data_IF_603435937498
#
_entry.id   IF_603435937498
#
_cell.length_a   1.000
_cell.length_b   1.000
_cell.length_c   1.000
_cell.angle_alpha   90.00
_cell.angle_beta   90.00
_cell.angle_gamma   90.00
#
_symmetry.space_group_name_H-M   'P 1'
#
loop_
_entity.id
_entity.type
_entity.pdbx_description
1 polymer ?
#
# COMPACT_ATOMS: atom_id res chain seq x y z
N UNK A 1 -9.11 -8.28 -11.38
CA UNK A 1 -9.12 -7.69 -12.86
C UNK A 1 -8.83 -6.39 -13.05
N UNK A 2 -8.09 -6.24 -14.08
CA UNK A 2 -6.80 -5.56 -14.41
C UNK A 2 -7.51 -4.83 -15.73
N UNK A 3 -7.46 -3.30 -15.55
CA UNK A 3 -8.27 -2.21 -16.86
C UNK A 3 -7.34 -1.80 -17.40
N UNK A 4 -7.32 -1.36 -18.58
CA UNK A 4 -6.03 -0.65 -19.52
C UNK A 4 -7.22 0.32 -20.53
N UNK A 5 -6.39 1.21 -21.03
CA UNK A 5 -7.45 1.72 -22.53
C UNK A 5 -9.25 2.10 -22.05
N UNK A 6 -9.43 2.33 -20.68
CA UNK A 6 -10.97 2.48 -20.46
C UNK A 6 -11.63 3.80 -19.82
N UNK A 7 -12.91 4.13 -20.41
CA UNK A 7 -13.20 5.44 -19.92
C UNK A 7 -13.29 5.27 -18.03
N UNK A 8 -13.36 6.62 -18.15
CA UNK A 8 -13.52 6.69 -16.32
C UNK A 8 -14.88 6.34 -15.67
N UNK A 9 -15.98 6.13 -16.73
CA UNK A 9 -16.96 5.74 -16.14
C UNK A 9 -17.30 3.80 -16.30
N UNK A 10 -16.32 3.46 -16.85
CA UNK A 10 -16.48 1.95 -17.23
C UNK A 10 -15.28 1.66 -16.22
N UNK A 11 -14.23 2.09 -15.75
CA UNK A 11 -13.19 2.00 -14.62
C UNK A 11 -14.05 2.08 -13.39
N UNK A 12 -15.05 2.81 -13.14
CA UNK A 12 -15.26 3.15 -11.51
C UNK A 12 -16.78 1.81 -11.08
N UNK A 13 -17.20 1.82 -12.58
CA UNK A 13 -18.50 0.75 -12.08
C UNK A 13 -17.87 -0.54 -12.07
N UNK A 14 -16.89 -0.70 -13.01
CA UNK A 14 -16.08 -2.32 -13.04
C UNK A 14 -15.42 -2.64 -11.71
N UNK A 15 -14.34 -1.20 -10.98
CA UNK A 15 -14.22 -1.31 -10.32
C UNK A 15 -15.09 -1.53 -8.79
N UNK A 16 -16.25 -1.39 -8.83
CA UNK A 16 -17.39 -1.11 -7.86
C UNK A 16 -18.15 -2.81 -7.79
N UNK A 17 -18.32 -2.90 -8.98
CA UNK A 17 -18.65 -4.89 -9.10
C UNK A 17 -17.73 -5.74 -8.87
N UNK A 18 -16.32 -5.58 -8.62
CA UNK A 18 -15.00 -6.16 -8.16
C UNK A 18 -14.99 -5.90 -6.23
N UNK A 19 -15.08 -4.83 -5.90
CA UNK A 19 -15.18 -4.66 -4.42
C UNK A 19 -16.22 -4.80 -3.80
N UNK A 20 -17.63 -5.35 -4.55
CA UNK A 20 -18.80 -6.37 -4.25
C UNK A 20 -18.61 -7.72 -3.96
N UNK A 21 -18.25 -7.88 -4.77
CA UNK A 21 -17.43 -9.41 -5.12
C UNK A 21 -16.36 -9.95 -4.36
N UNK A 22 -14.98 -9.34 -3.65
CA UNK A 22 -13.67 -9.43 -3.40
C UNK A 22 -13.11 -9.81 -3.93
N UNK A 23 -13.38 -9.02 -5.47
CA UNK A 23 -12.34 -9.42 -6.65
C UNK A 23 -11.06 -8.57 -6.45
N UNK A 24 -10.32 -8.48 -6.11
CA UNK A 24 -8.98 -7.41 -6.68
C UNK A 24 -8.73 -6.72 -7.76
N UNK A 25 -8.89 -5.16 -7.44
CA UNK A 25 -8.79 -4.69 -8.52
C UNK A 25 -8.13 -3.88 -9.32
N UNK A 26 -7.44 -3.36 -10.39
CA UNK A 26 -6.46 -2.51 -10.98
C UNK A 26 -6.37 -1.99 -11.95
N UNK A 27 -6.34 -0.79 -12.11
CA UNK A 27 -6.62 0.05 -13.34
C UNK A 27 -4.84 0.83 -13.83
N UNK A 28 -4.33 1.16 -14.93
CA UNK A 28 -3.44 2.17 -15.41
C UNK A 28 -3.71 2.12 -16.99
N UNK A 29 -2.24 3.38 -17.32
CA UNK A 29 -2.70 3.72 -18.30
C UNK A 29 -1.32 4.65 -18.92
N UNK A 30 -0.80 4.87 -19.91
CA UNK A 30 0.75 5.55 -20.04
C UNK A 30 -0.37 6.96 -20.80
N UNK A 31 0.45 8.38 -20.84
CA UNK A 31 -0.35 9.12 -21.75
C UNK A 31 1.90 10.24 -21.73
N UNK A 32 2.46 9.50 -23.08
CA UNK A 32 3.37 10.25 -23.34
C UNK A 32 4.20 9.62 -22.68
N UNK A 33 4.70 10.48 -21.23
CA UNK A 33 6.63 10.30 -20.93
C UNK A 33 5.69 9.48 -19.50
N UNK A 34 4.44 10.08 -19.41
CA UNK A 34 3.80 9.96 -17.77
C UNK A 34 2.95 8.30 -17.87
N UNK A 35 2.72 7.85 -16.46
CA UNK A 35 1.56 6.48 -16.66
C UNK A 35 1.45 6.40 -15.09
N UNK A 36 0.16 6.25 -14.76
CA UNK A 36 -0.40 5.63 -13.53
C UNK A 36 -0.89 4.21 -13.67
N UNK A 37 -0.85 4.30 -11.67
CA UNK A 37 -1.53 3.17 -11.68
C UNK A 37 -2.19 3.11 -10.10
N UNK A 38 -3.54 2.66 -10.12
CA UNK A 38 -4.30 2.40 -9.47
C UNK A 38 -4.49 0.69 -8.84
N UNK A 39 -4.99 0.77 -7.42
CA UNK A 39 -5.20 -0.67 -6.93
C UNK A 39 -6.25 -0.32 -5.60
N UNK A 40 -7.16 -1.12 -5.96
CA UNK A 40 -8.42 -1.39 -4.77
C UNK A 40 -8.26 -2.93 -4.98
N UNK A 41 -7.84 -3.18 -3.03
CA UNK A 41 -7.63 -5.15 -3.07
C UNK A 41 -9.03 -5.05 -2.11
N UNK A 42 -9.60 -4.41 -1.37
CA UNK A 42 -10.63 -4.13 -0.45
C UNK A 42 -9.75 -4.31 0.59
N UNK A 43 -10.44 -5.08 1.73
CA UNK A 43 -9.59 -5.70 3.16
C UNK A 43 -8.37 -6.86 2.33
N UNK A 44 -7.36 -6.61 2.77
CA UNK A 44 -6.54 -7.25 2.01
C UNK A 44 -5.14 -7.50 3.01
N UNK A 45 -5.45 -9.09 3.41
CA UNK A 45 -4.53 -9.70 4.06
C UNK A 45 -3.11 -9.83 3.51
N UNK A 46 -1.79 -9.87 3.84
CA UNK A 46 -0.84 -10.09 2.92
C UNK A 46 0.18 -10.33 4.74
N UNK A 47 1.16 -10.91 4.12
CA UNK A 47 2.72 -11.47 4.74
C UNK A 47 3.99 -10.49 4.37
N UNK A 48 4.27 -10.13 5.49
CA UNK A 48 5.94 -8.87 5.59
C UNK A 48 6.68 -9.70 5.98
N UNK A 49 7.86 -10.00 4.97
CA UNK A 49 8.79 -10.33 5.41
C UNK A 49 9.47 -9.26 6.00
N UNK A 50 10.22 -9.42 7.25
CA UNK A 50 11.36 -8.63 7.67
C UNK A 50 12.47 -9.56 8.43
N UNK A 51 13.21 -8.60 9.17
CA UNK A 51 14.83 -8.63 9.28
C UNK A 51 14.28 -9.26 10.66
N UNK A 52 15.21 -10.54 11.68
CA UNK A 52 14.42 -11.13 12.59
C UNK A 52 15.89 -9.98 13.41
N UNK A 53 14.46 -9.32 14.80
CA UNK A 53 15.34 -8.46 15.45
C UNK A 53 15.83 -9.07 16.57
N UNK A 54 17.54 -9.12 16.77
CA UNK A 54 18.06 -9.59 18.06
C UNK A 54 17.11 -9.26 19.08
N UNK A 55 16.50 -9.82 20.48
CA UNK A 55 15.82 -9.59 21.84
C UNK A 55 17.08 -9.27 22.57
N UNK A 56 17.52 -8.31 22.66
CA UNK A 56 18.51 -8.41 24.02
C UNK A 56 17.34 -8.53 25.12
N UNK A 57 17.88 -9.47 25.69
CA UNK A 57 16.87 -9.67 27.16
C UNK A 57 17.69 -9.25 28.03
N UNK A 58 16.56 -8.25 28.68
CA UNK A 58 16.78 -7.77 29.92
C UNK A 58 16.92 -8.37 30.81
N UNK A 59 17.58 -8.40 31.47
CA UNK A 59 17.66 -8.87 33.26
C UNK A 59 17.72 -10.80 32.70
N UNK A 60 19.15 -11.76 33.39
CA UNK A 60 19.41 -11.35 34.79
C UNK A 60 20.95 -11.58 34.99
N UNK A 61 21.90 -10.82 35.62
CA UNK A 61 22.89 -11.14 36.05
C UNK A 61 23.99 -12.32 36.46
N UNK A 62 24.65 -12.30 36.11
CA UNK A 62 26.55 -13.13 36.77
C UNK A 62 26.37 -14.11 35.77
N UNK A 63 27.67 -14.34 34.93
CA UNK A 63 28.20 -15.16 34.16
C UNK A 63 28.76 -15.11 33.07
N UNK A 64 30.19 -16.34 33.16
CA UNK A 64 31.67 -15.85 32.27
C UNK A 64 30.90 -15.67 30.88
N UNK A 65 31.35 -14.23 30.29
CA UNK A 65 30.70 -14.08 28.40
C UNK A 65 30.19 -15.18 28.10
N UNK A 66 29.21 -15.88 27.84
CA UNK A 66 28.41 -16.92 26.93
C UNK A 66 28.60 -15.83 25.29
N UNK A 67 29.25 -16.29 24.34
CA UNK A 67 29.82 -15.69 22.99
C UNK A 67 28.11 -15.23 22.56
N UNK A 68 27.62 -13.84 22.61
CA UNK A 68 26.58 -13.45 22.14
C UNK A 68 26.59 -13.97 20.43
N UNK A 69 25.30 -15.14 20.10
CA UNK A 69 25.30 -15.54 18.88
C UNK A 69 25.28 -14.35 18.16
N UNK A 70 26.13 -14.42 16.97
CA UNK A 70 25.79 -13.88 15.84
C UNK A 70 24.56 -13.76 15.26
N UNK A 71 23.92 -13.69 15.38
CA UNK A 71 22.69 -13.47 14.54
C UNK A 71 22.80 -13.35 13.27
N UNK A 72 22.43 -14.38 12.31
CA UNK A 72 23.11 -14.10 10.70
C UNK A 72 22.47 -13.36 10.45
N UNK A 73 22.32 -12.70 9.42
CA UNK A 73 21.58 -11.42 9.00
C UNK A 73 20.60 -11.79 7.70
N UNK A 74 20.53 -12.80 7.41
CA UNK A 74 19.93 -13.88 6.60
C UNK A 74 18.64 -14.04 7.24
N UNK A 75 18.64 -14.44 8.63
CA UNK A 75 17.18 -14.57 9.03
C UNK A 75 16.20 -14.05 9.34
N UNK A 76 14.98 -14.29 8.72
CA UNK A 76 14.28 -13.38 8.67
C UNK A 76 12.53 -14.14 9.37
N UNK A 77 11.61 -13.19 9.41
CA UNK A 77 10.22 -13.50 9.87
C UNK A 77 9.22 -13.08 8.93
N UNK A 78 8.42 -14.12 9.21
CA UNK A 78 7.03 -13.65 8.68
C UNK A 78 6.23 -12.71 9.41
N UNK A 79 5.42 -11.70 9.27
CA UNK A 79 4.70 -10.77 9.71
C UNK A 79 3.41 -10.79 9.01
N UNK A 80 2.11 -11.34 9.58
CA UNK A 80 0.85 -10.85 9.37
C UNK A 80 0.06 -9.66 9.28
N UNK A 81 0.18 -9.12 8.38
CA UNK A 81 -0.57 -7.60 7.86
C UNK A 81 -1.58 -7.52 7.67
N UNK A 82 -2.80 -6.56 7.63
CA UNK A 82 -3.82 -6.09 6.62
C UNK A 82 -3.91 -4.64 6.60
N UNK A 83 -4.11 -4.43 5.33
CA UNK A 83 -4.79 -2.98 4.93
C UNK A 83 -6.08 -3.18 4.01
N UNK A 84 -6.47 -1.58 4.26
CA UNK A 84 -7.95 -1.23 3.81
C UNK A 84 -7.60 -0.45 2.47
N UNK A 85 -8.24 -0.80 1.27
CA UNK A 85 -8.33 0.24 -0.15
C UNK A 85 -9.62 0.57 -0.22
N UNK A 86 -9.28 2.34 -0.37
CA UNK A 86 -10.73 2.40 -0.95
C UNK A 86 -10.92 2.59 -2.60
N UNK A 87 -12.46 2.35 -2.72
CA UNK A 87 -12.97 2.68 -3.67
C UNK A 87 -12.08 3.92 -4.76
N UNK A 88 -12.04 3.71 -6.25
CA UNK A 88 -11.71 4.20 -7.29
C UNK A 88 -12.19 5.53 -7.82
N UNK A 89 -13.93 5.30 -7.28
CA UNK A 89 -14.44 6.80 -7.13
C UNK A 89 -14.28 7.84 -6.19
N UNK A 90 -13.84 7.13 -4.90
CA UNK A 90 -13.45 8.43 -3.97
C UNK A 90 -11.93 8.39 -4.05
N UNK A 91 -11.29 7.99 -4.39
CA UNK A 91 -9.49 8.07 -4.93
C UNK A 91 -9.70 9.40 -6.25
N UNK A 92 -10.78 9.47 -6.96
CA UNK A 92 -10.75 10.39 -7.89
C UNK A 92 -11.20 12.04 -7.45
N UNK A 93 -12.36 11.84 -6.27
CA UNK A 93 -12.88 12.79 -6.15
C UNK A 93 -12.84 12.98 -4.61
N UNK A 94 -11.39 13.16 -4.78
CA UNK A 94 -10.56 13.53 -3.25
C UNK A 94 -11.20 15.16 -2.96
N UNK A 95 -11.50 16.01 -2.08
CA UNK A 95 -12.27 17.13 -1.62
C UNK A 95 -10.71 18.12 -0.97
N UNK A 96 -10.38 19.05 -2.09
CA UNK A 96 -9.45 19.42 -1.20
C UNK A 96 -9.77 21.13 -0.81
N UNK A 97 -10.58 21.09 0.06
CA UNK A 97 -11.26 21.90 1.02
C UNK A 97 -10.22 22.21 2.74
N UNK A 98 -9.60 22.86 2.85
CA UNK A 98 -9.78 22.96 4.31
C UNK A 98 -8.20 22.52 4.78
N UNK A 99 -7.62 22.95 6.18
CA UNK A 99 -5.84 22.46 6.31
C UNK A 99 -5.46 21.62 5.97
N UNK A 100 -5.90 20.32 6.33
CA UNK A 100 -5.18 18.98 6.30
C UNK A 100 -5.26 18.61 4.30
N UNK A 101 -6.26 19.35 3.83
CA UNK A 101 -6.31 18.90 2.10
C UNK A 101 -5.32 19.77 1.86
N UNK A 102 -5.12 21.21 1.80
CA UNK A 102 -4.05 22.08 1.27
C UNK A 102 -2.76 21.82 1.65
N UNK A 103 -2.68 20.97 3.15
CA UNK A 103 -1.26 20.56 3.58
C UNK A 103 -0.96 19.38 2.69
N UNK A 104 -1.67 18.76 2.42
CA UNK A 104 -1.12 17.41 1.83
C UNK A 104 -1.42 18.05 0.23
N UNK A 105 -1.98 18.51 -0.19
CA UNK A 105 -2.22 19.38 -1.66
C UNK A 105 -0.64 19.39 -1.86
N UNK A 106 -0.04 20.38 -1.46
CA UNK A 106 0.99 20.65 -1.57
C UNK A 106 2.22 19.71 -1.97
N UNK A 107 2.08 18.22 -1.37
CA UNK A 107 2.98 17.21 -1.57
C UNK A 107 2.41 16.31 -2.74
N UNK A 108 1.34 16.52 -2.71
CA UNK A 108 0.83 15.39 -4.32
C UNK A 108 1.52 15.51 -5.63
N UNK A 109 1.79 14.39 -5.73
CA UNK A 109 2.19 14.56 -7.07
C UNK A 109 1.09 15.54 -8.60
N UNK A 110 1.87 15.96 -9.29
CA UNK A 110 0.65 16.69 -10.30
C UNK A 110 0.16 16.09 -11.11
N UNK A 111 0.81 14.78 -11.28
CA UNK A 111 0.11 13.57 -11.86
C UNK A 111 -0.89 13.21 -11.63
N UNK A 112 -1.08 13.17 -10.53
CA UNK A 112 -2.39 12.92 -9.84
C UNK A 112 -3.58 13.62 -10.72
N UNK A 113 -3.82 15.02 -11.13
CA UNK A 113 -4.37 16.11 -11.44
C UNK A 113 -4.06 16.13 -13.14
N UNK A 114 -3.28 15.04 -13.79
CA UNK A 114 -3.02 14.92 -14.93
C UNK A 114 -4.10 13.89 -15.83
N UNK A 115 -4.34 12.54 -14.59
CA UNK A 115 -4.98 11.80 -14.78
C UNK A 115 -7.08 12.18 -14.85
N UNK A 116 -7.30 13.00 -14.55
CA UNK A 116 -8.18 13.53 -14.08
C UNK A 116 -9.29 13.93 -15.63
#
# INVERSE_FOLDING_TARGET
>A
VCLTCCSRESMVRINQICHKNGIKFFTGDVFGYHGYMFADLGDHEFVEEKPKVAKASAGVEDGPEAKRARLDPAETTMVKKRLEFCLLRDALAVEWRGEKATAALRRTAPDYFLLQ
#
